data_IF_111079903371
#
_entry.id   IF_111079903371
#
_cell.length_a   1.000
_cell.length_b   1.000
_cell.length_c   1.000
_cell.angle_alpha   90.00
_cell.angle_beta   90.00
_cell.angle_gamma   90.00
#
_symmetry.space_group_name_H-M   'P 1'
#
loop_
_entity.id
_entity.type
_entity.pdbx_description
1 polymer ?
#
# COMPACT_ATOMS: atom_id res chain seq x y z
N UNK A 1 -10.16 61.24 -30.20
CA UNK A 1 -9.07 61.33 -28.92
C UNK A 1 -9.38 62.18 -27.73
N UNK A 2 -9.83 61.65 -26.57
CA UNK A 2 -10.05 62.19 -25.25
C UNK A 2 -10.18 60.89 -24.05
N UNK A 3 -9.98 61.45 -22.76
CA UNK A 3 -8.55 61.14 -22.16
C UNK A 3 -8.78 59.67 -21.32
N UNK A 4 -7.53 58.97 -20.75
CA UNK A 4 -7.36 58.09 -19.98
C UNK A 4 -8.31 58.63 -18.93
N UNK A 5 -9.29 57.77 -18.15
CA UNK A 5 -9.25 57.61 -16.40
C UNK A 5 -8.40 56.28 -15.80
N UNK A 6 -7.45 56.62 -15.06
CA UNK A 6 -6.88 55.60 -14.56
C UNK A 6 -7.63 55.82 -13.02
N UNK A 7 -8.59 54.27 -12.76
CA UNK A 7 -9.31 54.13 -11.59
C UNK A 7 -8.81 53.14 -10.92
N UNK A 8 -8.00 53.15 -9.68
CA UNK A 8 -7.38 52.45 -8.71
C UNK A 8 -8.24 52.80 -7.63
N UNK A 9 -8.80 51.11 -7.72
CA UNK A 9 -9.20 50.95 -6.14
C UNK A 9 -10.03 49.59 -5.89
N UNK A 10 -8.81 48.85 -5.35
CA UNK A 10 -9.72 47.29 -5.22
C UNK A 10 -9.06 46.36 -4.08
N UNK A 11 -8.36 47.25 -3.07
CA UNK A 11 -7.82 45.64 -2.42
C UNK A 11 -8.64 44.98 -1.36
N UNK A 12 -8.93 43.92 -2.23
CA UNK A 12 -10.15 43.31 -1.66
C UNK A 12 -8.94 42.22 -0.90
N UNK A 13 -9.88 42.81 0.79
CA UNK A 13 -9.07 42.55 2.00
C UNK A 13 -8.97 40.82 2.17
N UNK A 14 -7.82 40.19 2.39
CA UNK A 14 -7.69 38.88 2.43
C UNK A 14 -8.17 38.64 4.42
N UNK A 15 -9.23 38.38 4.30
CA UNK A 15 -10.07 38.19 5.62
C UNK A 15 -9.52 36.91 5.87
N UNK A 16 -8.26 36.53 7.00
CA UNK A 16 -8.27 35.32 7.55
C UNK A 16 -9.49 34.33 7.51
N UNK A 17 -9.80 33.14 7.38
CA UNK A 17 -10.35 32.27 7.21
C UNK A 17 -10.03 32.00 8.90
N UNK A 18 -10.52 32.32 9.93
CA UNK A 18 -11.21 31.94 11.31
C UNK A 18 -11.39 30.58 11.60
N UNK A 19 -10.36 30.04 11.47
CA UNK A 19 -10.84 28.41 11.53
C UNK A 19 -11.26 28.05 13.12
N UNK A 20 -12.45 28.11 13.36
CA UNK A 20 -12.81 27.81 14.90
C UNK A 20 -12.07 26.42 15.12
N UNK A 21 -11.33 26.33 16.18
CA UNK A 21 -10.53 25.67 17.05
C UNK A 21 -11.79 24.92 17.68
N UNK A 22 -12.54 23.26 16.89
CA UNK A 22 -12.81 22.73 17.89
C UNK A 22 -12.07 21.85 18.74
N UNK A 23 -12.48 21.91 20.17
CA UNK A 23 -11.78 21.15 21.30
C UNK A 23 -12.10 19.51 20.86
N UNK A 24 -10.89 18.84 20.83
CA UNK A 24 -11.11 17.56 19.91
C UNK A 24 -11.28 16.60 21.05
N UNK A 25 -11.23 17.03 22.25
CA UNK A 25 -12.03 16.86 23.42
C UNK A 25 -13.49 16.59 23.69
N UNK A 26 -14.21 17.91 23.26
CA UNK A 26 -15.46 18.08 23.55
C UNK A 26 -16.77 16.97 22.83
N UNK A 27 -17.21 16.05 23.35
CA UNK A 27 -18.03 15.03 22.95
C UNK A 27 -18.79 15.81 21.75
N UNK A 28 -19.70 16.65 22.11
CA UNK A 28 -20.79 17.65 21.21
C UNK A 28 -19.91 17.71 20.10
N UNK A 29 -18.59 17.78 19.71
CA UNK A 29 -18.16 18.21 18.46
C UNK A 29 -17.91 17.03 17.38
N UNK A 30 -18.64 17.20 16.51
CA UNK A 30 -19.16 16.73 15.17
C UNK A 30 -17.90 16.14 14.64
N UNK A 31 -17.65 14.57 14.91
CA UNK A 31 -16.52 14.12 13.80
C UNK A 31 -16.14 14.79 12.38
N UNK A 32 -14.88 14.84 11.69
CA UNK A 32 -14.85 14.93 10.24
C UNK A 32 -14.88 13.37 9.77
N UNK A 33 -15.67 13.66 8.29
CA UNK A 33 -16.07 12.43 7.86
C UNK A 33 -14.56 11.38 7.43
N UNK A 34 -14.49 10.34 8.08
CA UNK A 34 -13.11 9.22 7.29
C UNK A 34 -13.84 8.49 6.01
N UNK A 35 -12.91 9.15 4.98
CA UNK A 35 -13.12 8.07 3.63
C UNK A 35 -12.66 6.55 3.93
N UNK A 36 -13.78 5.43 3.60
CA UNK A 36 -13.63 4.16 3.66
C UNK A 36 -12.78 3.99 2.34
N UNK A 37 -11.76 3.43 2.22
CA UNK A 37 -10.81 2.88 1.21
C UNK A 37 -10.57 1.16 1.62
N UNK A 38 -11.50 0.35 1.16
CA UNK A 38 -10.92 -1.47 1.01
C UNK A 38 -9.60 -1.18 0.54
N UNK A 39 -8.87 -1.91 1.26
CA UNK A 39 -7.26 -2.17 0.89
C UNK A 39 -7.54 -3.30 -0.05
N UNK A 40 -8.83 -4.34 0.04
CA UNK A 40 -9.10 -5.38 -0.78
C UNK A 40 -9.56 -4.87 -2.23
N UNK A 41 -9.45 -4.26 -2.67
CA UNK A 41 -9.35 -3.41 -4.15
C UNK A 41 -8.86 -3.96 -5.09
N UNK A 42 -7.60 -4.03 -4.52
CA UNK A 42 -6.45 -4.43 -5.77
C UNK A 42 -6.07 -5.63 -5.39
N UNK A 43 -6.38 -6.65 -4.55
CA UNK A 43 -6.15 -8.01 -3.83
C UNK A 43 -6.82 -8.80 -5.27
N UNK A 44 -5.97 -9.93 -6.06
CA UNK A 44 -6.30 -11.05 -6.52
C UNK A 44 -7.59 -11.59 -6.03
N UNK A 45 -8.78 -11.58 -7.17
CA UNK A 45 -10.04 -11.88 -6.96
C UNK A 45 -9.93 -13.35 -7.55
N UNK A 46 -9.75 -14.64 -6.51
CA UNK A 46 -9.80 -15.86 -6.96
C UNK A 46 -9.44 -17.02 -5.71
N UNK A 47 -9.58 -18.21 -6.27
CA UNK A 47 -9.82 -19.00 -5.61
C UNK A 47 -8.22 -19.25 -5.88
N UNK A 48 -7.22 -19.41 -4.65
CA UNK A 48 -5.86 -19.79 -4.79
C UNK A 48 -6.02 -21.77 -5.77
N UNK A 49 -5.58 -21.33 -7.08
CA UNK A 49 -5.89 -22.80 -7.23
C UNK A 49 -4.80 -23.66 -6.95
N UNK A 50 -3.10 -23.49 -6.33
CA UNK A 50 -2.20 -24.44 -5.86
C UNK A 50 -2.70 -24.86 -4.43
N UNK A 51 -2.30 -26.22 -4.41
CA UNK A 51 -2.29 -26.54 -3.17
C UNK A 51 -1.25 -27.14 -3.04
N UNK A 52 -0.65 -26.57 -1.67
CA UNK A 52 0.56 -26.68 -1.10
C UNK A 52 0.66 -28.10 -0.18
N UNK A 53 1.39 -28.69 0.21
CA UNK A 53 1.50 -29.43 1.31
C UNK A 53 1.46 -28.71 2.64
N UNK A 54 0.67 -28.55 3.32
CA UNK A 54 0.98 -27.90 4.78
C UNK A 54 1.96 -28.62 5.46
N UNK A 55 1.79 -29.87 5.37
CA UNK A 55 2.74 -30.71 6.36
C UNK A 55 4.39 -30.28 6.20
N UNK A 56 5.02 -30.32 4.83
CA UNK A 56 5.79 -29.96 4.47
C UNK A 56 6.27 -28.75 4.56
N UNK A 57 5.70 -27.90 4.39
CA UNK A 57 5.40 -25.97 4.07
C UNK A 57 5.92 -25.85 6.04
N UNK A 58 5.04 -26.48 7.27
CA UNK A 58 5.08 -26.44 8.49
C UNK A 58 6.73 -26.91 9.07
N UNK A 59 6.97 -28.05 8.34
CA UNK A 59 8.27 -28.76 8.45
C UNK A 59 9.54 -27.30 7.96
N UNK A 60 9.58 -27.14 7.32
CA UNK A 60 10.02 -25.93 6.20
C UNK A 60 10.38 -24.66 7.65
N UNK A 61 9.40 -24.51 7.97
CA UNK A 61 9.17 -23.36 9.20
C UNK A 61 10.19 -24.06 10.42
N UNK A 62 9.65 -24.89 10.85
CA UNK A 62 10.09 -26.32 11.77
C UNK A 62 11.79 -26.48 12.08
N UNK A 63 12.41 -25.96 10.43
CA UNK A 63 13.56 -26.39 10.71
C UNK A 63 14.38 -25.11 11.93
N UNK A 64 13.96 -23.90 12.25
CA UNK A 64 14.68 -22.23 13.01
C UNK A 64 14.77 -22.96 14.41
N UNK A 65 15.38 -24.60 14.71
CA UNK A 65 15.25 -24.60 15.93
C UNK A 65 15.60 -23.31 17.12
N UNK A 66 16.98 -22.95 16.91
CA UNK A 66 16.97 -21.74 17.82
C UNK A 66 16.34 -20.11 17.81
N UNK A 67 15.11 -20.58 16.68
CA UNK A 67 14.27 -18.89 16.37
C UNK A 67 15.11 -18.23 15.55
N UNK A 68 15.19 -17.00 16.41
CA UNK A 68 15.14 -15.38 15.74
C UNK A 68 16.72 -15.73 15.23
N UNK A 69 17.65 -16.03 15.86
CA UNK A 69 19.54 -16.24 14.78
C UNK A 69 19.45 -17.14 14.40
N UNK A 70 18.76 -18.37 13.92
CA UNK A 70 18.88 -19.19 13.06
C UNK A 70 17.91 -18.27 11.34
N UNK A 71 16.76 -17.68 11.55
CA UNK A 71 16.30 -16.78 10.78
C UNK A 71 17.53 -15.59 10.25
N UNK A 72 18.14 -14.74 10.97
CA UNK A 72 18.72 -14.04 10.64
C UNK A 72 20.08 -14.84 9.58
N UNK A 73 20.27 -15.76 10.13
CA UNK A 73 21.67 -16.52 9.55
C UNK A 73 21.12 -16.83 7.91
N UNK A 74 19.36 -17.79 7.47
CA UNK A 74 19.17 -17.75 6.37
C UNK A 74 18.71 -16.62 5.83
N UNK A 75 18.40 -15.16 6.57
CA UNK A 75 18.11 -14.19 5.60
C UNK A 75 19.60 -13.77 5.06
N UNK A 76 20.72 -14.00 5.61
CA UNK A 76 22.20 -13.78 5.22
C UNK A 76 22.65 -14.44 3.92
N UNK A 77 22.06 -15.81 4.27
CA UNK A 77 22.42 -16.70 3.45
C UNK A 77 21.70 -16.49 2.07
N UNK A 78 19.89 -16.33 2.12
CA UNK A 78 19.66 -16.13 1.00
C UNK A 78 19.88 -14.68 0.12
N UNK A 79 20.50 -13.35 0.99
CA UNK A 79 20.94 -12.55 -0.01
C UNK A 79 21.86 -12.83 -0.52
N UNK A 80 23.25 -14.15 -0.48
CA UNK A 80 24.14 -13.89 -1.23
C UNK A 80 23.52 -15.53 -2.10
N UNK A 81 22.77 -16.06 -2.33
CA UNK A 81 22.06 -16.98 -3.14
C UNK A 81 21.77 -16.26 -4.43
N UNK A 82 22.19 -16.80 -5.52
CA UNK A 82 21.49 -15.80 -6.85
C UNK A 82 20.03 -16.54 -6.97
N UNK A 83 19.47 -15.38 -7.47
CA UNK A 83 17.95 -15.31 -7.80
C UNK A 83 17.82 -16.73 -8.41
N UNK A 84 16.84 -17.91 -8.44
CA UNK A 84 16.52 -18.39 -9.14
C UNK A 84 15.74 -18.28 -10.31
N UNK A 85 16.54 -18.19 -11.10
CA UNK A 85 15.94 -17.84 -12.85
C UNK A 85 14.53 -18.15 -12.95
N UNK A 86 13.58 -17.45 -12.61
CA UNK A 86 11.82 -17.97 -13.06
C UNK A 86 12.31 -18.95 -14.24
N UNK A 87 12.24 -20.48 -14.23
CA UNK A 87 11.30 -21.14 -15.08
C UNK A 87 10.44 -20.80 -15.92
N UNK A 88 10.29 -20.49 -16.70
CA UNK A 88 9.73 -20.19 -17.92
C UNK A 88 8.35 -21.69 -17.73
N UNK A 89 7.11 -21.19 -17.66
CA UNK A 89 6.20 -22.34 -18.15
C UNK A 89 6.57 -23.03 -19.08
N UNK A 90 6.54 -24.57 -19.03
CA UNK A 90 6.41 -25.03 -19.93
C UNK A 90 5.27 -24.70 -21.08
N UNK A 91 5.90 -23.94 -22.31
CA UNK A 91 4.60 -23.78 -23.46
C UNK A 91 3.77 -24.45 -23.25
N UNK A 92 2.37 -24.27 -23.38
CA UNK A 92 1.24 -25.39 -24.08
C UNK A 92 1.12 -24.87 -25.53
N UNK A 93 1.80 -25.05 -26.36
CA UNK A 93 2.13 -25.04 -27.75
C UNK A 93 1.85 -27.08 -28.32
N UNK A 94 1.30 -27.57 -28.10
CA UNK A 94 1.18 -29.36 -28.50
C UNK A 94 -0.20 -29.64 -28.59
N UNK A 95 -1.15 -28.99 -28.51
CA UNK A 95 -2.65 -29.34 -28.76
C UNK A 95 -2.58 -28.58 -30.34
N UNK A 96 -2.38 -29.43 -31.15
CA UNK A 96 -2.79 -28.91 -32.60
C UNK A 96 -4.26 -29.30 -32.63
N UNK A 97 -5.12 -29.13 -33.70
CA UNK A 97 -6.52 -29.09 -33.55
C UNK A 97 -7.52 -30.32 -34.21
#
# INVERSE_FOLDING_TARGET
>A
MKPTRIMLCGALACLPVIANAQSPTDPATAAPPVPYRSVFTDTPKGVEKDTLDWKAANAQVGQFLRGHIDILKWEAAQRRAPTPSSATPPDMQDRKP
#
